data_IF_003998401524
#
_entry.id   IF_003998401524
#
_cell.length_a   1.000
_cell.length_b   1.000
_cell.length_c   1.000
_cell.angle_alpha   90.00
_cell.angle_beta   90.00
_cell.angle_gamma   90.00
#
_symmetry.space_group_name_H-M   'P 1'
#
loop_
_entity.id
_entity.type
_entity.pdbx_description
1 polymer ?
#
# COMPACT_ATOMS: atom_id res chain seq x y z
N UNK A 1 24.50 -3.74 9.52
CA UNK A 1 23.53 -4.63 9.75
C UNK A 1 22.46 -4.36 8.93
N UNK A 2 21.50 -5.29 8.10
CA UNK A 2 20.51 -4.33 7.01
C UNK A 2 19.41 -4.99 7.84
N UNK A 3 18.55 -3.48 8.40
CA UNK A 3 17.31 -3.65 8.87
C UNK A 3 16.00 -3.67 8.04
N UNK A 4 16.15 -4.43 6.82
CA UNK A 4 14.62 -4.24 6.30
C UNK A 4 13.73 -5.38 6.67
N UNK A 5 12.74 -5.77 6.71
CA UNK A 5 11.66 -6.38 6.58
C UNK A 5 11.86 -7.10 6.11
N UNK A 6 11.91 -8.79 7.44
CA UNK A 6 11.52 -10.06 6.60
C UNK A 6 10.45 -10.32 6.00
N UNK A 7 10.15 -10.65 5.43
CA UNK A 7 8.77 -12.38 4.68
C UNK A 7 8.52 -12.83 6.09
N UNK A 8 7.27 -12.93 6.53
CA UNK A 8 7.17 -14.12 7.69
C UNK A 8 6.87 -15.57 7.16
N UNK A 9 7.29 -16.46 7.75
CA UNK A 9 6.74 -17.86 7.72
C UNK A 9 5.56 -18.38 7.17
N UNK A 10 4.37 -17.77 8.42
CA UNK A 10 3.11 -17.94 7.92
C UNK A 10 2.31 -16.34 7.81
N UNK A 11 1.44 -16.07 6.77
CA UNK A 11 0.68 -15.20 7.15
C UNK A 11 -0.66 -15.09 6.48
N UNK A 12 -1.55 -14.59 7.23
CA UNK A 12 -2.95 -14.24 6.65
C UNK A 12 -3.05 -13.04 5.67
N UNK A 13 -4.54 -12.94 5.22
CA UNK A 13 -4.71 -11.68 4.44
C UNK A 13 -6.01 -11.59 5.00
N UNK A 14 -6.38 -11.02 5.91
CA UNK A 14 -8.00 -11.07 6.40
C UNK A 14 -8.33 -9.44 6.24
N UNK A 15 -7.60 -8.49 6.18
CA UNK A 15 -7.55 -7.22 6.45
C UNK A 15 -7.46 -6.42 5.15
N UNK A 16 -7.01 -6.87 4.92
CA UNK A 16 -6.81 -6.00 3.18
C UNK A 16 -7.41 -6.78 2.04
N UNK A 17 -8.54 -6.21 1.13
CA UNK A 17 -8.95 -6.70 0.09
C UNK A 17 -8.31 -6.18 -1.31
N UNK A 18 -8.39 -7.16 -1.92
CA UNK A 18 -8.08 -6.95 -3.55
C UNK A 18 -9.45 -5.67 -4.01
N UNK A 19 -9.27 -4.75 -4.47
CA UNK A 19 -9.88 -3.78 -5.31
C UNK A 19 -9.42 -3.40 -6.86
N UNK A 20 -10.21 -3.64 -7.74
CA UNK A 20 -10.30 -3.14 -8.89
C UNK A 20 -10.70 -1.76 -9.30
N UNK A 21 -9.94 -0.61 -9.71
CA UNK A 21 -10.66 0.62 -9.83
C UNK A 21 -9.98 0.83 -11.03
N UNK A 22 -10.58 1.45 -12.09
CA UNK A 22 -10.24 2.18 -13.20
C UNK A 22 -9.60 3.40 -12.85
N UNK A 23 -8.41 3.66 -12.35
CA UNK A 23 -7.13 4.79 -11.85
C UNK A 23 -6.31 4.87 -12.90
N UNK A 24 -6.24 5.92 -13.06
CA UNK A 24 -5.59 6.14 -14.78
C UNK A 24 -4.01 5.43 -14.98
N UNK A 25 -3.34 5.16 -13.77
CA UNK A 25 -2.09 4.80 -13.39
C UNK A 25 -1.95 3.35 -12.63
N UNK A 26 -2.97 2.66 -12.18
CA UNK A 26 -3.12 1.01 -11.58
C UNK A 26 -4.41 0.63 -11.98
N UNK A 27 -4.99 -0.68 -11.84
CA UNK A 27 -5.57 -1.31 -12.43
C UNK A 27 -6.28 -1.93 -11.00
N UNK A 28 -5.75 -2.71 -9.89
CA UNK A 28 -5.46 -2.83 -9.05
C UNK A 28 -4.72 -2.73 -7.82
N UNK A 29 -5.16 -2.74 -6.43
CA UNK A 29 -5.05 -2.02 -5.33
C UNK A 29 -5.36 -2.86 -3.76
N UNK A 30 -4.34 -2.50 -2.96
CA UNK A 30 -5.60 -3.34 -1.68
C UNK A 30 -6.12 -2.08 -1.25
N UNK A 31 -7.40 -2.72 -0.83
CA UNK A 31 -8.11 -1.62 0.04
C UNK A 31 -8.28 -2.06 1.38
N UNK A 32 -7.80 -1.21 2.61
CA UNK A 32 -8.22 -1.17 3.70
C UNK A 32 -9.56 -0.56 3.72
N UNK A 33 -10.23 -1.19 4.51
CA UNK A 33 -11.69 -0.10 4.37
C UNK A 33 -12.05 -0.62 5.83
N UNK A 34 -12.69 0.69 6.54
CA UNK A 34 -13.45 0.77 7.85
C UNK A 34 -14.85 1.78 7.61
N UNK A 35 -16.18 1.03 7.84
CA UNK A 35 -17.12 1.80 8.16
C UNK A 35 -17.14 1.90 6.24
N UNK A 36 -17.72 3.63 6.43
CA UNK A 36 -17.68 3.96 5.28
C UNK A 36 -16.57 4.37 4.01
N UNK A 37 -15.67 4.36 4.76
CA UNK A 37 -14.22 4.89 4.39
C UNK A 37 -13.14 4.14 4.03
N UNK A 38 -12.18 4.33 2.86
CA UNK A 38 -11.12 3.39 2.82
C UNK A 38 -10.49 4.27 2.67
N UNK A 39 -8.74 3.36 2.27
CA UNK A 39 -7.76 3.73 1.82
C UNK A 39 -6.97 2.59 1.22
N UNK A 40 -6.83 2.95 -0.13
CA UNK A 40 -6.07 2.12 -1.48
C UNK A 40 -4.40 2.26 -0.91
N UNK A 41 -3.72 1.40 -1.05
CA UNK A 41 -2.19 1.01 -0.56
C UNK A 41 -1.67 0.43 -2.11
N UNK A 42 -1.12 0.66 -2.64
CA UNK A 42 -0.32 0.23 -4.06
C UNK A 42 1.22 0.37 -3.50
N UNK A 43 1.87 -0.92 -3.98
CA UNK A 43 3.52 -1.68 -4.14
C UNK A 43 3.69 -1.35 -5.79
N UNK A 44 4.61 -0.58 -5.82
CA UNK A 44 5.20 -1.16 -7.51
C UNK A 44 5.94 -2.17 -7.48
N UNK A 45 5.74 -3.12 -8.46
CA UNK A 45 6.03 -4.17 -9.24
C UNK A 45 7.15 -3.80 -10.13
N UNK A 46 7.97 -4.79 -10.72
CA UNK A 46 9.22 -4.41 -11.80
C UNK A 46 9.36 -6.03 -12.56
N UNK A 47 9.50 -6.44 -13.47
CA UNK A 47 9.71 -7.28 -14.57
C UNK A 47 11.05 -7.26 -15.01
N UNK A 48 12.07 -8.15 -14.67
CA UNK A 48 13.62 -7.77 -14.74
C UNK A 48 13.64 -8.45 -16.65
N UNK A 49 12.42 -9.60 -17.13
CA UNK A 49 12.73 -9.36 -18.39
C UNK A 49 12.39 -7.81 -19.33
N UNK A 50 11.34 -7.78 -19.36
CA UNK A 50 10.67 -6.63 -19.47
C UNK A 50 11.14 -5.70 -19.50
N UNK A 51 12.03 -5.67 -18.31
CA UNK A 51 12.11 -3.69 -17.96
C UNK A 51 10.90 -3.00 -17.41
N UNK A 52 9.87 -3.18 -17.68
CA UNK A 52 8.36 -2.45 -17.19
C UNK A 52 8.05 -2.82 -15.83
N UNK A 53 7.48 -1.72 -15.31
CA UNK A 53 7.41 -1.41 -13.31
C UNK A 53 5.61 -0.96 -13.88
N UNK A 54 5.34 -1.16 -12.91
CA UNK A 54 3.74 -1.09 -12.83
C UNK A 54 3.33 -0.76 -11.21
N UNK A 55 2.18 -0.58 -11.09
CA UNK A 55 1.89 -0.50 -9.47
C UNK A 55 0.77 -1.47 -9.60
N UNK A 56 0.60 -1.89 -8.24
CA UNK A 56 0.13 -3.30 -8.18
C UNK A 56 -0.46 -3.47 -6.58
N UNK A 57 -1.28 -3.97 -5.96
CA UNK A 57 -1.66 -4.54 -4.57
C UNK A 57 -0.34 -5.13 -4.17
N UNK A 58 -0.60 -4.81 -2.39
CA UNK A 58 0.66 -5.06 -1.60
C UNK A 58 0.61 -6.52 -1.67
N UNK A 59 2.08 -7.04 -0.96
CA UNK A 59 1.97 -8.61 -0.55
C UNK A 59 1.37 -9.08 0.42
N UNK A 60 0.54 -9.63 0.32
CA UNK A 60 -0.49 -10.42 1.35
C UNK A 60 0.34 -10.51 2.19
N UNK A 61 1.65 -10.41 2.66
CA UNK A 61 1.65 -11.10 4.08
C UNK A 61 2.29 -9.80 5.03
N UNK A 62 2.07 -8.48 4.10
CA UNK A 62 2.36 -7.12 4.76
C UNK A 62 1.12 -6.72 4.88
N UNK A 63 -0.36 -7.24 4.81
CA UNK A 63 -1.51 -6.85 4.37
C UNK A 63 -2.01 -6.47 5.72
N UNK A 64 -1.96 -7.36 6.68
CA UNK A 64 -2.32 -7.86 8.01
C UNK A 64 -1.51 -7.12 8.80
N UNK A 65 0.23 -6.66 8.32
CA UNK A 65 0.82 -7.01 9.84
C UNK A 65 0.71 -4.78 10.16
N UNK A 66 0.79 -4.40 8.34
CA UNK A 66 0.13 -2.94 8.70
C UNK A 66 -0.99 -2.69 9.28
N UNK A 67 -2.28 -3.16 8.85
CA UNK A 67 -3.77 -3.33 9.05
C UNK A 67 -3.42 -3.31 11.39
N UNK A 68 -2.69 -4.55 11.37
CA UNK A 68 -2.87 -4.60 13.10
C UNK A 68 -1.98 -3.91 13.80
N UNK A 69 -1.24 -3.15 13.03
CA UNK A 69 -0.22 -2.11 13.41
C UNK A 69 -0.57 -0.77 14.91
N UNK A 70 -0.42 -0.81 15.30
CA UNK A 70 -1.13 0.21 16.62
C UNK A 70 -1.60 1.76 16.43
N UNK A 71 -0.57 2.15 15.22
CA UNK A 71 -0.36 3.50 14.48
C UNK A 71 -1.35 3.08 13.70
N UNK A 72 -1.77 1.95 13.06
CA UNK A 72 -2.98 2.46 11.97
C UNK A 72 -3.99 2.67 11.92
N UNK A 73 -4.38 3.09 12.72
CA UNK A 73 -6.08 3.62 12.76
C UNK A 73 -6.13 4.95 12.86
N UNK A 74 -5.26 5.59 13.36
CA UNK A 74 -4.88 7.30 13.16
C UNK A 74 -4.74 7.73 12.48
N UNK A 75 -3.54 7.16 11.39
CA UNK A 75 -3.11 7.18 9.97
C UNK A 75 -4.31 6.86 9.25
N UNK A 76 -4.91 5.45 9.18
CA UNK A 76 -5.89 5.50 8.55
C UNK A 76 -7.63 6.80 8.55
N UNK A 77 -7.66 7.32 10.12
CA UNK A 77 -8.30 8.31 9.77
C UNK A 77 -7.95 9.44 9.47
N UNK A 78 -6.79 10.00 9.56
CA UNK A 78 -5.96 11.16 8.80
C UNK A 78 -6.26 11.08 6.99
N UNK A 79 -6.44 9.87 6.60
CA UNK A 79 -5.85 9.54 5.41
C UNK A 79 -6.66 9.00 4.18
N UNK A 80 -8.13 8.05 5.28
CA UNK A 80 -8.87 7.35 4.29
C UNK A 80 -9.99 8.76 4.36
N UNK A 81 -10.81 8.53 3.07
CA UNK A 81 -12.18 9.03 2.76
C UNK A 81 -13.19 8.50 2.18
N UNK A 82 -14.29 8.49 2.31
CA UNK A 82 -15.48 8.10 1.50
C UNK A 82 -15.03 8.20 -0.26
N UNK A 83 -15.41 7.07 -0.67
CA UNK A 83 -14.83 6.50 -2.00
C UNK A 83 -15.65 7.93 -2.52
N UNK A 84 -14.87 8.17 -3.95
CA UNK A 84 -15.21 9.35 -4.54
C UNK A 84 -16.30 9.02 -5.89
N UNK A 85 -17.16 9.80 -6.14
CA UNK A 85 -18.41 9.43 -7.59
C UNK A 85 -17.20 8.46 -8.60
N UNK A 86 -16.10 8.44 -8.52
CA UNK A 86 -15.24 8.09 -9.87
C UNK A 86 -15.34 6.53 -9.23
N UNK A 87 -15.14 6.17 -8.13
CA UNK A 87 -15.46 4.71 -7.31
C UNK A 87 -13.98 4.70 -6.81
N UNK A 88 -13.04 5.80 -6.61
CA UNK A 88 -11.51 5.87 -6.61
C UNK A 88 -11.29 6.43 -4.62
N UNK A 89 -10.44 5.52 -4.25
CA UNK A 89 -9.97 6.01 -2.46
C UNK A 89 -9.07 6.37 -2.66
N UNK A 90 -8.60 7.71 -1.82
CA UNK A 90 -7.40 7.92 -2.14
C UNK A 90 -6.28 6.79 -1.40
N UNK A 91 -4.93 6.93 -1.77
CA UNK A 91 -3.98 6.49 -2.52
C UNK A 91 -3.09 6.54 -2.09
N UNK A 92 -2.27 6.02 -1.25
CA UNK A 92 -0.85 5.70 -0.70
C UNK A 92 0.31 4.52 -0.96
N UNK A 93 1.37 4.88 -0.87
CA UNK A 93 2.36 3.62 -1.43
C UNK A 93 2.55 2.66 -0.13
N UNK A 94 3.01 1.53 -0.11
CA UNK A 94 3.75 0.54 0.93
C UNK A 94 4.27 1.35 1.92
N UNK A 95 5.39 2.29 0.97
CA UNK A 95 6.31 3.05 1.26
C UNK A 95 6.10 3.84 2.79
N UNK A 96 4.93 4.84 1.72
CA UNK A 96 4.98 5.98 2.66
C UNK A 96 3.58 5.21 3.82
N UNK A 97 3.05 4.69 3.55
CA UNK A 97 2.41 4.18 4.85
C UNK A 97 3.04 3.11 5.75
N UNK A 98 4.40 2.20 5.60
CA UNK A 98 4.92 1.79 6.67
C UNK A 98 6.15 2.52 7.15
N UNK A 99 6.39 3.80 6.60
CA UNK A 99 6.80 5.07 7.17
C UNK A 99 6.41 5.76 8.34
N UNK A 100 4.87 5.86 7.81
CA UNK A 100 3.91 6.61 8.61
C UNK A 100 3.48 6.23 9.87
N UNK A 101 3.80 4.61 9.99
CA UNK A 101 3.81 3.33 10.95
C UNK A 101 4.86 3.08 11.67
N UNK A 102 6.19 4.02 11.19
CA UNK A 102 7.44 3.48 11.87
C UNK A 102 8.03 1.89 11.84
N UNK A 103 7.53 1.31 10.90
CA UNK A 103 7.81 -0.07 9.99
C UNK A 103 9.19 0.43 9.64
N UNK A 104 9.70 -0.84 9.91
CA UNK A 104 11.04 -1.29 9.16
C UNK A 104 10.68 -1.50 7.72
N UNK A 105 11.64 -0.42 6.82
CA UNK A 105 11.31 -0.38 5.19
C UNK A 105 11.53 -1.24 4.44
N UNK A 106 10.88 -1.55 3.78
CA UNK A 106 11.45 -2.33 2.32
C UNK A 106 12.57 -2.09 1.50
N UNK A 107 13.37 -2.96 1.01
CA UNK A 107 14.59 -2.93 0.47
C UNK A 107 14.25 -1.80 -0.62
N UNK A 108 14.98 -0.55 -0.87
CA UNK A 108 14.49 0.42 -1.98
C UNK A 108 15.51 -0.23 -2.99
N UNK A 109 14.69 -0.29 -3.77
CA UNK A 109 15.30 -0.72 -5.18
C UNK A 109 15.54 0.53 -6.73
N UNK A 110 16.70 -0.10 -7.34
CA UNK A 110 16.68 1.21 -8.38
C UNK A 110 15.59 2.00 -9.22
N UNK A 111 15.02 0.70 -9.76
CA UNK A 111 14.14 1.04 -10.32
C UNK A 111 12.60 1.54 -9.86
N UNK A 112 12.65 1.89 -8.33
CA UNK A 112 11.50 2.35 -7.56
C UNK A 112 11.15 3.88 -8.11
N UNK A 113 10.00 4.45 -8.70
CA UNK A 113 9.51 5.60 -9.04
C UNK A 113 8.55 6.04 -7.53
N UNK A 114 8.41 7.33 -7.89
CA UNK A 114 7.56 7.85 -6.53
C UNK A 114 6.11 8.05 -6.96
N UNK A 115 4.95 7.77 -6.39
CA UNK A 115 3.74 8.08 -7.03
C UNK A 115 3.83 8.68 -5.71
N UNK A 116 3.03 10.54 -5.98
CA UNK A 116 2.58 11.63 -5.62
C UNK A 116 3.37 12.01 -4.75
N UNK A 117 3.66 13.12 -4.96
CA UNK A 117 4.84 14.19 -3.72
C UNK A 117 3.68 14.57 -3.41
N UNK A 118 3.24 14.47 -2.57
CA UNK A 118 2.64 15.56 -1.37
C UNK A 118 3.96 16.76 -1.43
N UNK A 119 3.77 18.02 -1.57
CA UNK A 119 5.00 18.73 -1.22
C UNK A 119 4.68 19.42 0.36
N UNK A 120 5.29 18.75 1.16
CA UNK A 120 5.19 19.55 2.60
C UNK A 120 5.68 20.58 2.62
#
# INVERSE_FOLDING_TARGET
MRYHYNKPQIYLSMYGQLYICNHPVYDSCTLYKIDEKGLAVIQQRYDVETKSTWWSEVDPWLTDEIYLHPYFKGYFEQRSKKCSDDGLYPTVTVRQIMWALKMKPLSRERWETVFDRRYI
#
